data_IF_679210343871
#
_entry.id   IF_679210343871
#
_cell.length_a   1.000
_cell.length_b   1.000
_cell.length_c   1.000
_cell.angle_alpha   90.00
_cell.angle_beta   90.00
_cell.angle_gamma   90.00
#
_symmetry.space_group_name_H-M   'P 1'
#
loop_
_entity.id
_entity.type
_entity.pdbx_description
1 polymer ?
#
# COMPACT_ATOMS: atom_id res chain seq x y z
N UNK A 1 6.03 2.24 2.21
CA UNK A 1 5.71 2.95 2.81
C UNK A 1 5.92 4.46 1.72
N UNK A 2 6.89 4.28 1.00
CA UNK A 2 6.66 6.25 0.33
C UNK A 2 5.73 5.78 -0.63
N UNK A 3 4.58 4.61 -1.08
CA UNK A 3 3.69 4.71 -1.61
C UNK A 3 2.26 5.55 -0.86
N UNK A 4 2.79 5.15 0.32
CA UNK A 4 0.77 5.73 1.24
C UNK A 4 1.08 7.34 1.04
N UNK A 5 2.47 7.94 1.27
CA UNK A 5 2.45 9.13 1.54
C UNK A 5 2.78 9.65 -0.04
N UNK A 6 3.03 9.18 -1.29
CA UNK A 6 2.57 10.05 -2.47
C UNK A 6 1.32 9.32 -3.15
N UNK A 7 0.73 8.70 -2.58
CA UNK A 7 -0.94 8.37 -3.74
C UNK A 7 -2.04 8.56 -2.58
N UNK A 8 -1.69 8.11 -1.03
CA UNK A 8 -2.79 8.04 -0.25
C UNK A 8 -2.50 9.73 0.44
N UNK A 9 -1.51 10.44 0.12
CA UNK A 9 -1.70 12.00 0.65
C UNK A 9 -1.31 11.92 2.20
N UNK A 10 -0.91 10.57 2.43
CA UNK A 10 -0.74 10.58 4.21
C UNK A 10 0.65 11.32 4.71
N UNK A 11 0.81 12.08 5.44
CA UNK A 11 2.01 12.97 6.14
C UNK A 11 2.78 11.61 7.04
N UNK A 12 3.80 11.73 6.83
CA UNK A 12 5.15 10.40 7.99
C UNK A 12 4.62 11.26 9.03
N UNK A 13 4.54 12.04 9.37
CA UNK A 13 3.99 12.37 11.36
C UNK A 13 3.07 11.66 11.25
N UNK A 14 1.73 11.20 10.71
CA UNK A 14 0.86 10.58 11.16
C UNK A 14 0.75 9.12 10.99
N UNK A 15 1.66 8.63 10.38
CA UNK A 15 2.19 7.51 10.42
C UNK A 15 3.11 7.05 11.69
N UNK A 16 4.05 7.58 11.74
CA UNK A 16 5.06 7.82 13.12
C UNK A 16 4.17 8.21 14.15
N UNK A 17 3.57 8.40 14.29
CA UNK A 17 2.74 8.95 15.83
C UNK A 17 1.72 7.91 16.33
N UNK A 18 1.23 6.87 15.18
CA UNK A 18 0.31 5.98 15.29
C UNK A 18 1.02 4.62 16.65
N UNK A 19 0.07 3.69 17.18
CA UNK A 19 0.60 2.91 17.80
C UNK A 19 1.00 1.50 16.87
N UNK A 20 1.74 0.51 18.12
CA UNK A 20 1.82 -0.38 17.13
C UNK A 20 0.93 -1.18 16.42
N UNK A 21 -0.20 -1.19 16.87
CA UNK A 21 -1.53 -1.87 16.52
C UNK A 21 -1.86 -1.71 15.18
N UNK A 22 -2.28 -0.36 14.86
CA UNK A 22 -2.14 0.61 14.27
C UNK A 22 -1.19 0.45 13.07
N UNK A 23 -0.33 0.56 13.21
CA UNK A 23 0.64 0.33 12.47
C UNK A 23 0.61 -1.17 11.85
N UNK A 24 0.68 -1.74 12.24
CA UNK A 24 0.48 -3.81 11.93
C UNK A 24 -0.35 -3.32 11.14
N UNK A 25 -2.14 -2.75 11.35
CA UNK A 25 -3.09 -3.09 10.22
C UNK A 25 -2.66 -1.99 8.79
N UNK A 26 -1.72 -1.09 8.94
CA UNK A 26 -1.39 0.05 7.82
C UNK A 26 -0.99 -0.78 7.33
N UNK A 27 0.41 -1.92 7.75
CA UNK A 27 1.25 -2.57 7.23
C UNK A 27 0.44 -4.07 5.97
N UNK A 28 -0.66 -4.30 7.15
CA UNK A 28 -1.29 -5.67 6.50
C UNK A 28 -2.03 -5.58 5.02
N UNK A 29 -2.57 -3.58 5.21
CA UNK A 29 -3.14 -3.11 4.22
C UNK A 29 -2.40 -2.58 2.72
N UNK A 30 -0.88 -1.98 3.36
CA UNK A 30 -0.24 -1.66 2.19
C UNK A 30 0.49 -3.23 1.33
N UNK A 31 0.68 -4.22 2.04
CA UNK A 31 0.90 -5.56 1.23
C UNK A 31 -0.03 -5.88 0.47
N UNK A 32 -1.15 -6.44 0.82
CA UNK A 32 -2.73 -6.43 -0.38
C UNK A 32 -2.39 -5.86 -1.08
N UNK A 33 -2.39 -4.03 -1.31
CA UNK A 33 -2.54 -3.00 -2.20
C UNK A 33 -1.18 -3.55 -3.12
N UNK A 34 -0.50 -3.79 -2.83
CA UNK A 34 0.81 -4.17 -3.42
C UNK A 34 0.86 -5.35 -4.27
N UNK A 35 0.36 -6.15 -3.97
CA UNK A 35 0.34 -7.55 -3.92
C UNK A 35 -1.07 -7.33 -5.61
N UNK A 36 -2.33 -6.89 -5.48
CA UNK A 36 -2.96 -6.21 -5.79
C UNK A 36 -2.46 -5.76 -7.57
N UNK A 37 -1.27 -4.83 -7.09
CA UNK A 37 -1.05 -3.45 -8.09
C UNK A 37 -0.57 -4.51 -9.27
N UNK A 38 0.60 -5.54 -8.39
CA UNK A 38 1.90 -6.86 -9.06
C UNK A 38 0.31 -7.83 -9.91
N UNK A 39 -0.41 -7.85 -9.47
CA UNK A 39 -1.59 -8.99 -10.40
C UNK A 39 -2.29 -7.95 -11.64
N UNK A 40 -2.38 -6.86 -11.11
CA UNK A 40 -3.27 -6.11 -12.48
C UNK A 40 -1.90 -5.76 -13.35
N UNK A 41 -0.58 -6.09 -12.69
CA UNK A 41 0.47 -5.41 -13.71
C UNK A 41 0.47 -6.78 -14.44
N UNK A 42 0.47 -8.08 -14.06
CA UNK A 42 0.38 -9.21 -14.76
C UNK A 42 -0.39 -9.36 -15.69
N UNK A 43 -1.68 -8.68 -15.32
CA UNK A 43 -2.86 -9.46 -16.19
C UNK A 43 -2.80 -8.36 -17.07
N UNK A 44 -2.27 -6.93 -17.49
CA UNK A 44 -2.17 -6.11 -18.14
C UNK A 44 -1.15 -6.85 -19.21
N UNK A 45 0.22 -7.17 -18.83
CA UNK A 45 1.53 -7.70 -19.37
C UNK A 45 1.15 -8.81 -20.50
N UNK A 46 0.40 -9.73 -19.55
CA UNK A 46 -0.13 -11.00 -20.31
C UNK A 46 -1.72 -10.86 -21.33
N UNK A 47 -1.98 -9.59 -21.43
CA UNK A 47 -3.24 -9.43 -22.19
C UNK A 47 -4.49 -9.67 -21.59
N UNK A 48 -5.05 -9.92 -20.28
CA UNK A 48 -5.98 -10.48 -20.28
C UNK A 48 -7.13 -9.22 -19.85
N UNK A 49 -6.99 -8.41 -20.41
CA UNK A 49 -8.06 -6.98 -20.02
C UNK A 49 -8.78 -6.96 -21.20
#
# INVERSE_FOLDING_TARGET
MYFLFREKKWKPTDYKDMGTGEKRIVHAFMLEELEDRERMKEEIENGQV
#
